data_IF_015607162555
#
_entry.id   IF_015607162555
#
_cell.length_a   1.000
_cell.length_b   1.000
_cell.length_c   1.000
_cell.angle_alpha   90.00
_cell.angle_beta   90.00
_cell.angle_gamma   90.00
#
_symmetry.space_group_name_H-M   'P 1'
#
loop_
_entity.id
_entity.type
_entity.pdbx_description
1 polymer ?
#
# COMPACT_ATOMS: atom_id res chain seq x y z
N UNK A 1 1.70 -56.19 -24.64
CA UNK A 1 1.25 -55.75 -23.75
C UNK A 1 2.83 -54.94 -23.16
N UNK A 2 2.66 -53.32 -23.00
CA UNK A 2 4.10 -52.80 -22.80
C UNK A 2 4.93 -53.73 -21.26
N UNK A 3 5.82 -53.70 -21.23
CA UNK A 3 7.05 -54.21 -20.47
C UNK A 3 7.36 -52.68 -19.84
N UNK A 4 7.63 -52.64 -18.45
CA UNK A 4 8.00 -52.12 -17.79
C UNK A 4 9.63 -52.20 -17.04
N UNK A 5 10.47 -51.85 -16.70
CA UNK A 5 11.76 -52.51 -15.47
C UNK A 5 11.32 -51.25 -14.99
N UNK A 6 11.01 -51.65 -13.34
CA UNK A 6 10.97 -50.47 -12.68
C UNK A 6 12.18 -50.67 -11.43
N UNK A 7 13.16 -49.72 -10.96
CA UNK A 7 13.65 -49.42 -10.13
C UNK A 7 13.32 -49.94 -8.55
N UNK A 8 14.22 -50.32 -7.82
CA UNK A 8 13.90 -50.33 -6.27
C UNK A 8 13.45 -48.72 -5.81
N UNK A 9 14.09 -47.88 -6.50
CA UNK A 9 14.22 -46.50 -6.16
C UNK A 9 12.31 -46.15 -6.55
N UNK A 10 12.34 -45.99 -7.83
CA UNK A 10 11.44 -45.90 -8.08
C UNK A 10 9.76 -46.81 -7.54
N UNK A 11 9.74 -47.90 -7.70
CA UNK A 11 9.07 -48.56 -6.48
C UNK A 11 8.40 -47.46 -5.50
N UNK A 12 9.81 -46.99 -4.63
CA UNK A 12 10.05 -46.67 -3.26
C UNK A 12 8.90 -45.28 -3.56
N UNK A 13 9.60 -44.30 -4.50
CA UNK A 13 9.02 -43.27 -4.55
C UNK A 13 7.31 -43.09 -5.37
N UNK A 14 7.02 -44.69 -5.91
CA UNK A 14 5.51 -44.77 -6.44
C UNK A 14 5.01 -44.90 -5.18
N UNK A 15 5.49 -45.91 -4.26
CA UNK A 15 4.61 -46.44 -2.82
C UNK A 15 4.07 -45.04 -2.03
N UNK A 16 4.99 -44.23 -1.85
CA UNK A 16 5.15 -43.33 -1.08
C UNK A 16 4.73 -42.00 -1.67
N UNK A 17 4.92 -41.93 -3.10
CA UNK A 17 3.75 -40.47 -3.72
C UNK A 17 1.84 -41.14 -4.05
N UNK A 18 1.83 -41.87 -4.16
CA UNK A 18 0.19 -42.86 -4.25
C UNK A 18 -0.25 -42.13 -2.83
N UNK A 19 0.58 -41.53 -1.94
CA UNK A 19 -0.61 -41.13 -0.63
C UNK A 19 -0.32 -40.05 -0.50
N UNK A 20 1.13 -39.68 -0.81
CA UNK A 20 1.77 -38.32 -0.03
C UNK A 20 1.92 -37.01 -0.70
N UNK A 21 1.88 -37.36 -1.92
CA UNK A 21 1.76 -36.25 -2.77
C UNK A 21 0.51 -35.16 -2.55
N UNK A 22 1.01 -33.99 -2.87
CA UNK A 22 -0.41 -33.21 -2.65
C UNK A 22 -1.16 -32.87 -3.24
N UNK A 23 -0.84 -33.09 -5.01
CA UNK A 23 -2.09 -33.20 -6.16
C UNK A 23 -2.99 -34.89 -6.22
N UNK A 24 -3.91 -34.98 -5.79
CA UNK A 24 -4.59 -35.91 -6.09
C UNK A 24 -4.72 -36.72 -7.37
N UNK A 25 -4.45 -36.05 -8.46
CA UNK A 25 -4.67 -36.17 -10.00
C UNK A 25 -2.54 -37.01 -9.80
N UNK A 26 -1.64 -36.69 -9.77
CA UNK A 26 -0.36 -37.11 -9.50
C UNK A 26 -0.63 -38.57 -8.47
N UNK A 27 -0.99 -38.56 -7.13
CA UNK A 27 -1.26 -39.49 -6.19
C UNK A 27 -1.97 -41.02 -7.08
N UNK A 28 -3.05 -40.59 -8.03
CA UNK A 28 -3.56 -41.74 -9.16
C UNK A 28 -2.94 -41.81 -10.49
N UNK A 29 -1.99 -41.02 -10.49
CA UNK A 29 -0.71 -41.57 -11.50
C UNK A 29 0.33 -42.47 -11.07
N UNK A 30 0.33 -42.43 -9.56
CA UNK A 30 1.39 -42.71 -9.09
C UNK A 30 0.76 -44.36 -8.57
N UNK A 31 -0.57 -44.38 -8.05
CA UNK A 31 -1.15 -46.11 -7.73
C UNK A 31 -1.10 -46.45 -9.16
N UNK A 32 -1.33 -46.03 -10.58
CA UNK A 32 -1.87 -46.75 -11.81
C UNK A 32 -0.80 -47.52 -11.81
N UNK A 33 0.99 -46.99 -11.98
CA UNK A 33 2.55 -47.37 -12.00
C UNK A 33 2.72 -48.38 -10.42
N UNK A 34 2.50 -48.05 -9.86
CA UNK A 34 2.39 -48.76 -8.93
C UNK A 34 1.68 -50.18 -8.80
N UNK A 35 0.44 -50.56 -9.28
CA UNK A 35 0.04 -51.32 -9.59
C UNK A 35 0.71 -52.04 -10.72
N UNK A 36 1.19 -51.35 -11.88
CA UNK A 36 1.80 -51.82 -12.96
C UNK A 36 3.14 -52.64 -12.51
N UNK A 37 3.86 -51.84 -11.09
CA UNK A 37 4.88 -53.00 -11.07
C UNK A 37 4.90 -53.79 -10.17
N UNK A 38 3.57 -53.90 -9.83
CA UNK A 38 3.20 -55.38 -9.48
C UNK A 38 2.67 -56.77 -10.51
N UNK A 39 2.86 -56.32 -11.14
CA UNK A 39 2.89 -57.33 -12.84
C UNK A 39 1.11 -57.31 -13.20
N UNK A 40 0.08 -56.19 -12.52
CA UNK A 40 -1.01 -56.42 -12.92
C UNK A 40 -1.33 -55.96 -14.49
N UNK A 41 -2.27 -56.27 -15.02
CA UNK A 41 -2.74 -56.07 -16.30
C UNK A 41 -3.44 -54.73 -16.56
N UNK A 42 -3.36 -54.38 -17.81
CA UNK A 42 -3.87 -52.69 -17.85
C UNK A 42 -5.67 -52.87 -17.38
N UNK A 43 -6.25 -54.06 -17.48
CA UNK A 43 -7.85 -54.21 -17.38
C UNK A 43 -7.60 -53.85 -15.38
N UNK A 44 -7.40 -54.83 -15.07
CA UNK A 44 -7.12 -55.16 -13.17
C UNK A 44 -6.97 -53.23 -12.66
N UNK A 45 -5.76 -52.70 -13.27
CA UNK A 45 -5.22 -51.61 -12.60
C UNK A 45 -6.34 -50.32 -13.19
N UNK A 46 -7.22 -50.60 -14.16
CA UNK A 46 -8.06 -49.82 -14.42
C UNK A 46 -9.13 -50.11 -13.67
N UNK A 47 -9.29 -51.08 -13.10
CA UNK A 47 -10.51 -50.96 -12.31
C UNK A 47 -10.28 -50.80 -11.03
N UNK A 48 -9.35 -51.18 -10.13
CA UNK A 48 -8.77 -50.56 -9.29
C UNK A 48 -8.53 -49.43 -8.89
N UNK A 49 -7.82 -48.92 -10.25
CA UNK A 49 -7.64 -47.76 -10.00
C UNK A 49 -8.82 -46.23 -10.12
N UNK A 50 -10.05 -47.16 -10.95
CA UNK A 50 -11.46 -46.36 -11.15
C UNK A 50 -11.36 -45.14 -12.33
N UNK A 51 -10.28 -46.03 -13.53
CA UNK A 51 -9.66 -45.15 -14.69
C UNK A 51 -10.54 -45.54 -15.86
N UNK A 52 -9.83 -45.46 -17.35
CA UNK A 52 -9.95 -46.17 -18.43
C UNK A 52 -8.91 -46.69 -18.55
N UNK A 53 -8.82 -47.75 -19.16
CA UNK A 53 -7.64 -48.68 -20.07
C UNK A 53 -6.65 -47.46 -20.76
N UNK A 54 -6.96 -46.77 -21.58
CA UNK A 54 -6.77 -45.80 -22.45
C UNK A 54 -5.89 -44.73 -21.67
N UNK A 55 -6.70 -44.06 -20.37
CA UNK A 55 -6.05 -43.62 -18.95
C UNK A 55 -4.60 -44.14 -18.58
N UNK A 56 -4.48 -45.40 -18.08
CA UNK A 56 -3.69 -46.60 -17.82
C UNK A 56 -2.63 -46.16 -18.79
N UNK A 57 -2.67 -46.37 -19.76
CA UNK A 57 -2.19 -46.64 -21.13
C UNK A 57 -1.19 -45.38 -21.08
N UNK A 58 -2.01 -44.00 -21.22
CA UNK A 58 -1.45 -42.32 -21.11
C UNK A 58 -0.13 -42.82 -19.99
N UNK A 59 -0.37 -42.57 -18.28
CA UNK A 59 0.15 -42.56 -17.57
C UNK A 59 1.64 -43.68 -17.89
N UNK A 60 1.43 -45.06 -18.10
CA UNK A 60 2.60 -45.63 -18.66
C UNK A 60 3.29 -45.29 -19.48
N UNK A 61 3.11 -44.32 -20.64
CA UNK A 61 3.97 -43.66 -21.91
C UNK A 61 4.56 -42.68 -21.00
N UNK A 62 3.51 -41.60 -20.34
CA UNK A 62 4.14 -40.56 -19.24
C UNK A 62 5.27 -40.98 -18.58
N UNK A 63 5.68 -42.06 -18.19
CA UNK A 63 6.36 -42.65 -17.00
C UNK A 63 7.77 -43.24 -18.30
N UNK A 64 7.39 -44.44 -19.27
CA UNK A 64 8.12 -44.38 -20.67
C UNK A 64 9.05 -43.06 -21.14
N UNK A 65 8.07 -41.58 -21.24
CA UNK A 65 9.23 -40.30 -21.81
C UNK A 65 10.23 -39.91 -20.65
N UNK A 66 9.78 -40.23 -19.31
CA UNK A 66 10.46 -39.40 -18.30
C UNK A 66 10.46 -39.44 -17.04
N UNK A 67 9.84 -40.72 -16.91
CA UNK A 67 10.04 -40.97 -15.49
C UNK A 67 9.17 -41.12 -14.52
N UNK A 68 9.56 -40.89 -13.34
CA UNK A 68 8.26 -40.13 -12.55
C UNK A 68 8.32 -38.77 -12.07
N UNK A 69 9.32 -38.30 -12.39
CA UNK A 69 8.94 -36.35 -12.98
C UNK A 69 8.30 -36.08 -14.04
N UNK A 70 8.17 -37.02 -15.07
CA UNK A 70 6.78 -37.04 -15.63
C UNK A 70 5.49 -36.97 -15.01
N UNK A 71 5.25 -37.97 -14.29
CA UNK A 71 4.38 -38.09 -13.82
C UNK A 71 3.83 -37.33 -13.30
N UNK A 72 4.78 -36.41 -12.12
CA UNK A 72 4.48 -34.88 -11.34
C UNK A 72 3.80 -33.94 -12.57
N UNK A 73 3.94 -34.04 -13.56
CA UNK A 73 3.74 -32.82 -14.59
C UNK A 73 2.20 -32.77 -14.70
N UNK A 74 1.52 -31.62 -14.61
CA UNK A 74 0.21 -32.09 -14.32
C UNK A 74 0.02 -30.44 -15.76
N UNK A 75 -0.58 -31.16 -16.74
CA UNK A 75 -0.89 -30.72 -17.82
C UNK A 75 -2.18 -29.85 -17.80
N UNK A 76 -2.77 -28.91 -17.24
CA UNK A 76 -3.93 -28.85 -17.65
C UNK A 76 -4.13 -27.29 -19.29
N UNK A 77 -4.89 -27.96 -19.79
CA UNK A 77 -5.07 -27.73 -21.13
C UNK A 77 -5.97 -26.50 -20.91
N UNK A 78 -6.11 -25.17 -20.57
CA UNK A 78 -6.82 -23.90 -19.96
C UNK A 78 -7.56 -23.51 -21.48
N UNK A 79 -8.69 -23.50 -21.90
CA UNK A 79 -8.55 -22.91 -23.54
C UNK A 79 -8.95 -21.19 -23.55
N UNK A 80 -8.06 -20.39 -23.87
CA UNK A 80 -7.60 -18.89 -24.04
C UNK A 80 -8.84 -18.61 -24.23
N UNK A 81 -9.18 -17.10 -23.63
CA UNK A 81 -9.85 -16.41 -23.27
C UNK A 81 -10.10 -16.07 -24.47
N UNK A 82 -11.61 -15.68 -25.23
CA UNK A 82 -11.44 -15.44 -26.62
C UNK A 82 -11.53 -13.72 -26.35
N UNK A 83 -11.59 -12.50 -25.15
CA UNK A 83 -11.23 -11.36 -25.13
C UNK A 83 -9.91 -11.64 -25.39
N UNK A 84 -8.63 -12.42 -25.45
CA UNK A 84 -7.42 -12.50 -25.48
C UNK A 84 -7.32 -12.01 -26.90
N UNK A 85 -8.10 -11.82 -27.96
CA UNK A 85 -8.19 -11.78 -29.27
C UNK A 85 -8.10 -9.72 -29.58
N UNK A 86 -8.96 -9.56 -28.38
CA UNK A 86 -9.18 -8.22 -28.04
C UNK A 86 -8.42 -7.12 -27.12
N UNK A 87 -7.13 -8.02 -26.63
CA UNK A 87 -6.40 -7.48 -25.61
C UNK A 87 -6.10 -6.02 -26.24
N UNK A 88 -5.57 -5.95 -26.94
CA UNK A 88 -4.97 -4.61 -27.07
C UNK A 88 -5.81 -3.65 -28.15
N UNK A 89 -7.12 -3.42 -27.74
CA UNK A 89 -8.24 -2.88 -27.88
C UNK A 89 -8.81 -2.24 -26.52
N UNK A 90 -9.26 -3.67 -25.45
CA UNK A 90 -9.74 -3.52 -24.45
C UNK A 90 -8.15 -2.57 -23.96
N UNK A 91 -7.13 -2.70 -23.50
CA UNK A 91 -6.15 -2.00 -23.41
C UNK A 91 -6.30 -0.19 -23.83
N UNK A 92 -5.90 -0.13 -24.73
CA UNK A 92 -6.24 1.13 -25.11
C UNK A 92 -7.18 1.98 -24.94
N UNK A 93 -8.40 1.06 -25.07
CA UNK A 93 -9.55 2.09 -24.39
C UNK A 93 -9.93 2.57 -22.80
N UNK A 94 -9.19 1.64 -22.41
CA UNK A 94 -9.57 1.77 -20.69
C UNK A 94 -7.46 2.28 -20.61
N UNK A 95 -7.05 2.58 -20.65
CA UNK A 95 -5.56 3.73 -20.60
C UNK A 95 -6.53 4.90 -20.65
N UNK A 96 -7.44 5.34 -21.66
CA UNK A 96 -8.31 6.54 -21.57
C UNK A 96 -9.53 6.49 -20.66
N UNK A 97 -9.82 5.23 -20.13
CA UNK A 97 -11.28 5.47 -20.31
C UNK A 97 -11.74 4.34 -18.58
N UNK A 98 -10.75 4.51 -17.79
CA UNK A 98 -10.89 3.48 -16.35
C UNK A 98 -11.90 3.47 -16.18
N UNK A 99 -12.51 1.83 -15.48
CA UNK A 99 -13.59 2.19 -15.37
C UNK A 99 -13.64 1.70 -13.90
N UNK A 100 -14.62 2.78 -13.14
CA UNK A 100 -15.32 2.44 -11.72
C UNK A 100 -15.37 1.10 -10.80
N UNK A 101 -16.12 0.48 -11.42
CA UNK A 101 -16.36 -0.58 -11.55
C UNK A 101 -16.05 -1.98 -12.68
N UNK A 102 -16.35 -3.03 -11.92
CA UNK A 102 -16.11 -4.51 -12.64
C UNK A 102 -17.65 -4.59 -13.33
N UNK A 103 -18.45 -4.22 -13.26
CA UNK A 103 -19.67 -4.14 -13.71
C UNK A 103 -19.91 -3.04 -15.26
N UNK A 104 -19.14 -1.91 -14.82
CA UNK A 104 -18.99 -1.00 -16.01
C UNK A 104 -17.75 -1.54 -16.72
N UNK A 105 -16.94 -2.18 -16.34
CA UNK A 105 -16.21 -2.89 -17.39
C UNK A 105 -16.34 -4.35 -18.05
N UNK A 106 -17.45 -4.69 -17.79
CA UNK A 106 -18.25 -5.95 -18.21
C UNK A 106 -18.76 -5.21 -19.48
N UNK A 107 -19.80 -4.07 -19.66
CA UNK A 107 -20.79 -3.24 -20.36
C UNK A 107 -20.12 -2.86 -21.14
N UNK A 108 -18.57 -2.28 -21.02
CA UNK A 108 -17.94 -1.68 -22.01
C UNK A 108 -16.81 -2.50 -23.02
N UNK A 109 -16.31 -3.82 -22.28
CA UNK A 109 -15.84 -4.76 -23.04
C UNK A 109 -17.13 -5.66 -24.01
N UNK A 110 -18.37 -5.87 -23.39
CA UNK A 110 -19.28 -5.98 -24.59
C UNK A 110 -19.67 -5.26 -25.86
N UNK A 111 -19.83 -4.02 -25.30
CA UNK A 111 -19.88 -2.96 -26.08
C UNK A 111 -18.65 -2.88 -27.34
N UNK A 112 -17.55 -2.68 -26.92
CA UNK A 112 -16.12 -2.88 -27.30
C UNK A 112 -15.72 -4.41 -28.63
N UNK A 113 -16.78 -5.25 -27.75
CA UNK A 113 -15.90 -6.51 -28.55
C UNK A 113 -17.02 -7.48 -28.89
N UNK A 114 -18.11 -7.31 -28.56
CA UNK A 114 -19.79 -8.19 -28.68
C UNK A 114 -19.92 -9.63 -27.93
N UNK A 115 -18.60 -9.44 -26.97
CA UNK A 115 -18.60 -10.72 -26.15
C UNK A 115 -18.92 -10.44 -24.81
N UNK A 116 -19.82 -11.18 -24.12
CA UNK A 116 -20.65 -11.08 -22.86
C UNK A 116 -19.54 -11.96 -22.16
N UNK A 117 -19.26 -11.20 -20.97
CA UNK A 117 -18.51 -12.43 -19.82
C UNK A 117 -19.23 -12.34 -18.72
N UNK A 118 -19.00 -13.33 -17.62
CA UNK A 118 -19.38 -12.32 -16.49
C UNK A 118 -18.71 -11.75 -15.29
N UNK A 119 -18.60 -11.12 -14.60
CA UNK A 119 -18.34 -10.25 -13.70
C UNK A 119 -16.92 -10.67 -13.11
N UNK A 120 -16.48 -12.10 -12.63
CA UNK A 120 -16.08 -13.02 -12.45
C UNK A 120 -14.95 -13.07 -13.57
N UNK A 121 -14.89 -13.58 -14.68
CA UNK A 121 -14.71 -13.55 -15.47
C UNK A 121 -13.58 -12.78 -16.51
N UNK A 122 -14.32 -11.38 -16.37
CA UNK A 122 -13.88 -10.11 -16.96
C UNK A 122 -12.81 -9.62 -15.71
N UNK A 123 -13.24 -9.64 -14.37
CA UNK A 123 -11.74 -9.43 -13.40
C UNK A 123 -10.59 -10.15 -13.60
N UNK A 124 -11.47 -11.66 -14.10
CA UNK A 124 -9.59 -12.44 -14.36
C UNK A 124 -9.16 -11.84 -15.46
N UNK A 125 -9.53 -11.45 -16.73
CA UNK A 125 -9.21 -11.40 -17.54
C UNK A 125 -8.37 -9.91 -17.51
N UNK A 126 -9.20 -9.15 -16.96
CA UNK A 126 -8.44 -7.76 -16.40
C UNK A 126 -7.52 -7.93 -15.88
N UNK A 127 -7.10 -8.50 -14.63
CA UNK A 127 -6.05 -8.83 -13.62
C UNK A 127 -4.78 -9.76 -14.59
N UNK A 128 -5.08 -10.77 -15.72
CA UNK A 128 -4.18 -11.27 -16.50
C UNK A 128 -3.49 -10.18 -17.65
N UNK A 129 -4.03 -9.23 -17.79
CA UNK A 129 -3.39 -8.07 -18.69
C UNK A 129 -2.47 -7.04 -17.53
N UNK A 130 -2.71 -6.78 -16.24
CA UNK A 130 -1.99 -6.60 -15.78
C UNK A 130 -2.88 -5.35 -14.70
N UNK A 131 -3.80 -5.44 -15.26
CA UNK A 131 -4.66 -4.13 -14.42
C UNK A 131 -4.89 -4.62 -13.09
N UNK A 132 -5.00 -3.42 -12.10
CA UNK A 132 -5.45 -3.70 -11.04
C UNK A 132 -6.39 -2.52 -10.43
N UNK A 133 -7.37 -2.89 -9.28
CA UNK A 133 -8.14 -2.09 -9.27
C UNK A 133 -7.07 -1.32 -7.62
N UNK A 134 -6.96 0.01 -8.45
CA UNK A 134 -6.32 0.83 -7.07
C UNK A 134 -7.44 2.34 -6.37
N UNK A 135 -7.13 2.40 -5.42
CA UNK A 135 -7.51 3.88 -5.10
C UNK A 135 -6.56 4.77 -5.90
N UNK A 136 -7.97 5.89 -6.31
CA UNK A 136 -7.27 7.22 -6.89
C UNK A 136 -6.89 8.26 -5.63
N UNK A 137 -5.67 8.48 -6.46
CA UNK A 137 -4.70 9.90 -5.73
C UNK A 137 -5.40 10.85 -6.03
N UNK A 138 -5.20 11.82 -5.29
CA UNK A 138 -5.57 13.34 -5.23
C UNK A 138 -3.92 14.04 -5.81
N UNK A 139 -3.88 15.22 -6.38
CA UNK A 139 -2.75 16.13 -6.65
C UNK A 139 -3.55 17.32 -6.84
N UNK A 140 -3.04 18.53 -5.66
CA UNK A 140 -3.13 19.87 -6.15
C UNK A 140 -3.63 20.27 -7.57
N UNK A 141 -4.35 21.05 -7.90
CA UNK A 141 -4.56 21.17 -9.25
C UNK A 141 -3.85 22.33 -10.07
N UNK A 142 -3.32 22.48 -9.21
CA UNK A 142 -2.19 24.04 -9.20
C UNK A 142 -0.76 23.26 -8.86
N UNK A 143 -0.84 21.66 -8.58
CA UNK A 143 0.90 21.59 -8.32
C UNK A 143 1.61 21.49 -9.70
N UNK A 144 2.77 22.32 -9.70
CA UNK A 144 3.90 21.99 -10.45
C UNK A 144 4.46 20.91 -9.80
N UNK A 145 4.93 19.51 -10.82
CA UNK A 145 5.20 18.67 -10.64
C UNK A 145 7.33 18.75 -11.20
N UNK A 146 6.94 19.46 -12.10
CA UNK A 146 8.36 20.00 -12.09
C UNK A 146 9.38 20.73 -11.39
N UNK A 147 8.93 21.66 -10.53
CA UNK A 147 9.06 22.53 -9.98
C UNK A 147 9.46 22.15 -8.37
N UNK A 148 8.25 20.44 -7.82
CA UNK A 148 8.71 19.63 -6.55
C UNK A 148 10.14 18.88 -7.00
N UNK A 149 9.76 18.10 -7.98
CA UNK A 149 11.36 17.68 -8.55
C UNK A 149 12.33 18.17 -8.50
N UNK A 150 12.49 19.45 -9.06
CA UNK A 150 13.96 20.23 -9.11
C UNK A 150 14.09 20.21 -7.51
N UNK A 151 13.01 21.21 -7.03
CA UNK A 151 13.01 21.60 -5.48
C UNK A 151 13.46 20.36 -4.73
N UNK A 152 13.02 19.03 -4.58
CA UNK A 152 12.70 18.05 -4.12
C UNK A 152 14.60 17.55 -3.94
N UNK A 153 15.06 17.32 -5.22
CA UNK A 153 16.66 17.21 -5.71
C UNK A 153 18.15 18.12 -5.46
N UNK A 154 17.49 19.37 -5.41
CA UNK A 154 18.48 20.39 -5.26
C UNK A 154 18.17 20.83 -4.04
N UNK A 155 17.30 21.25 -2.97
CA UNK A 155 17.11 21.68 -1.82
C UNK A 155 17.28 20.59 -0.89
N UNK A 156 16.12 19.81 -0.57
CA UNK A 156 15.59 19.05 0.32
C UNK A 156 16.41 18.08 0.67
N UNK A 157 16.86 16.92 -0.77
CA UNK A 157 17.64 15.74 -0.43
C UNK A 157 18.54 15.96 0.02
N UNK A 158 19.56 16.96 -0.44
CA UNK A 158 20.98 17.58 -0.09
C UNK A 158 21.04 17.63 1.99
N UNK A 159 19.92 18.13 2.55
CA UNK A 159 19.65 18.94 3.29
C UNK A 159 19.66 16.88 4.51
N UNK A 160 18.54 16.80 3.82
CA UNK A 160 18.21 15.02 4.42
C UNK A 160 19.38 14.14 4.60
N UNK A 161 20.17 14.24 3.54
CA UNK A 161 21.37 13.41 3.43
C UNK A 161 22.39 13.78 4.56
N UNK A 162 22.61 15.06 5.40
CA UNK A 162 23.01 15.35 5.60
C UNK A 162 22.31 15.73 7.05
N UNK A 163 21.36 15.33 7.26
CA UNK A 163 20.36 14.76 8.55
C UNK A 163 20.63 13.23 8.49
N UNK A 164 20.60 12.68 7.67
CA UNK A 164 21.44 10.88 7.75
C UNK A 164 22.32 10.78 8.38
N UNK A 165 23.48 11.80 7.81
CA UNK A 165 24.90 11.68 8.35
C UNK A 165 24.90 12.38 9.83
N UNK A 166 24.30 13.11 10.72
CA UNK A 166 23.85 13.42 11.84
C UNK A 166 24.33 14.62 11.91
N UNK A 167 24.97 15.72 10.75
CA UNK A 167 25.28 17.20 10.14
C UNK A 167 24.64 17.83 10.53
N UNK A 168 23.27 17.63 10.53
CA UNK A 168 22.18 18.59 10.21
C UNK A 168 20.89 18.08 11.17
N UNK A 169 20.31 18.77 11.62
CA UNK A 169 18.23 18.77 12.33
C UNK A 169 18.08 19.17 10.99
N UNK A 170 16.68 18.30 10.85
CA UNK A 170 15.68 18.40 10.00
C UNK A 170 14.75 18.44 10.19
N UNK A 171 13.36 19.62 10.63
CA UNK A 171 12.15 19.47 10.87
C UNK A 171 11.60 19.95 9.84
N UNK A 172 10.33 18.93 9.46
CA UNK A 172 9.05 19.34 8.99
C UNK A 172 7.83 20.36 9.94
N UNK A 173 7.65 21.26 9.02
CA UNK A 173 6.67 22.33 10.29
C UNK A 173 5.42 22.33 9.57
N UNK A 174 3.79 22.24 9.84
CA UNK A 174 2.92 22.38 9.48
C UNK A 174 1.65 22.85 10.37
N UNK A 175 0.67 22.73 10.75
CA UNK A 175 -0.47 23.14 11.41
C UNK A 175 -1.70 22.52 11.28
N UNK A 176 -1.73 21.35 11.87
CA UNK A 176 -3.21 20.57 11.91
C UNK A 176 -4.53 21.35 12.93
N UNK A 177 -5.53 21.42 11.55
CA UNK A 177 -6.59 22.11 12.86
C UNK A 177 -7.71 20.55 13.00
N UNK A 178 -7.94 20.30 13.97
CA UNK A 178 -8.31 19.14 14.43
C UNK A 178 -9.90 20.04 15.05
N UNK A 179 -10.84 19.85 14.76
CA UNK A 179 -12.03 20.53 14.44
C UNK A 179 -12.98 18.94 15.58
N UNK A 180 -13.74 19.23 16.60
CA UNK A 180 -14.49 18.08 16.86
C UNK A 180 -15.84 18.09 17.05
N UNK A 181 -15.93 16.97 16.54
CA UNK A 181 -16.70 16.08 15.51
C UNK A 181 -16.97 14.38 15.38
N UNK A 182 -18.01 14.19 14.47
CA UNK A 182 -17.75 12.70 14.34
C UNK A 182 -17.00 12.19 13.57
N UNK A 183 -15.76 12.14 13.29
CA UNK A 183 -15.37 11.12 12.42
C UNK A 183 -15.37 9.77 12.28
N UNK A 184 -16.11 9.74 10.90
CA UNK A 184 -16.90 7.90 10.77
C UNK A 184 -16.16 7.58 9.93
N UNK A 185 -15.59 5.86 10.31
CA UNK A 185 -15.03 5.32 9.24
C UNK A 185 -15.43 3.56 8.96
N UNK A 186 -15.04 3.20 8.55
CA UNK A 186 -15.44 1.28 8.83
C UNK A 186 -14.43 0.49 9.79
N UNK A 187 -15.35 -0.23 10.81
CA UNK A 187 -15.06 -1.03 11.55
C UNK A 187 -15.92 -2.38 11.50
N UNK A 188 -14.95 -3.42 12.38
CA UNK A 188 -15.54 -5.01 11.67
C UNK A 188 -16.59 -4.73 12.84
N UNK A 189 -18.19 -4.75 12.66
CA UNK A 189 -18.88 -5.04 14.22
C UNK A 189 -19.91 -5.99 13.47
N UNK A 190 -20.73 -6.40 14.32
CA UNK A 190 -22.38 -7.47 14.28
C UNK A 190 -22.94 -6.53 14.04
N UNK A 191 -23.31 -5.51 14.23
CA UNK A 191 -24.40 -4.77 13.68
C UNK A 191 -23.88 -3.22 13.32
N UNK A 192 -24.70 -2.40 12.45
CA UNK A 192 -24.37 -1.07 12.25
C UNK A 192 -23.96 -0.05 13.74
N UNK A 193 -23.39 0.32 14.05
CA UNK A 193 -22.91 1.32 15.06
C UNK A 193 -23.07 2.22 14.77
N UNK A 194 -23.61 3.76 15.56
CA UNK A 194 -23.95 5.11 15.35
C UNK A 194 -23.22 5.82 16.52
N UNK A 195 -22.01 6.81 16.32
CA UNK A 195 -21.20 7.05 17.01
C UNK A 195 -22.03 8.80 17.13
N UNK A 196 -22.54 9.44 18.32
CA UNK A 196 -22.37 10.67 18.81
C UNK A 196 -22.19 11.58 17.96
N UNK A 197 -22.89 12.66 17.29
CA UNK A 197 -22.04 13.78 16.88
C UNK A 197 -21.91 14.98 17.75
N UNK A 198 -20.99 16.02 18.53
CA UNK A 198 -21.31 16.76 19.19
C UNK A 198 -22.04 17.80 18.59
N UNK A 199 -22.95 18.75 19.34
CA UNK A 199 -23.06 19.94 18.57
C UNK A 199 -22.38 20.92 19.05
N UNK A 200 -21.44 22.06 18.14
CA UNK A 200 -21.01 22.86 17.77
C UNK A 200 -19.17 22.79 17.18
N UNK A 201 -18.84 23.31 17.07
CA UNK A 201 -17.20 23.09 16.21
C UNK A 201 -16.58 23.54 17.14
N UNK A 202 -15.62 23.06 18.12
CA UNK A 202 -14.73 23.96 18.67
C UNK A 202 -13.26 23.10 18.05
N UNK A 203 -12.39 24.06 17.93
CA UNK A 203 -11.38 23.70 17.36
C UNK A 203 -9.68 23.52 18.06
N UNK A 204 -9.25 22.65 18.16
CA UNK A 204 -8.25 22.45 18.68
C UNK A 204 -6.71 22.53 17.59
N UNK A 205 -5.71 23.21 17.80
CA UNK A 205 -5.04 23.69 16.55
C UNK A 205 -3.44 23.22 17.50
N UNK A 206 -2.75 22.36 16.30
CA UNK A 206 -1.70 21.68 16.95
C UNK A 206 -0.61 22.78 15.82
N UNK A 207 0.67 23.68 15.86
CA UNK A 207 1.87 23.72 15.40
C UNK A 207 2.64 22.85 15.42
N UNK A 208 3.14 21.73 14.70
CA UNK A 208 4.06 20.88 14.86
C UNK A 208 5.20 20.93 14.50
N UNK A 209 6.76 20.50 14.85
CA UNK A 209 7.40 20.23 14.34
C UNK A 209 8.08 18.92 14.23
N UNK A 210 8.41 18.16 13.00
CA UNK A 210 8.43 16.32 13.05
C UNK A 210 10.27 16.48 12.80
N UNK A 211 11.02 15.79 14.16
CA UNK A 211 12.33 16.05 13.15
C UNK A 211 12.50 14.19 11.82
N UNK A 212 13.10 14.77 11.10
CA UNK A 212 13.30 13.65 9.51
C UNK A 212 13.98 12.44 9.99
N UNK A 213 14.41 12.50 10.98
CA UNK A 213 15.08 11.03 11.67
C UNK A 213 14.78 10.63 13.16
N UNK A 214 14.72 11.55 13.73
CA UNK A 214 14.42 10.86 15.10
C UNK A 214 12.86 10.36 15.54
N UNK A 215 11.74 11.06 14.22
CA UNK A 215 10.93 10.98 14.38
C UNK A 215 10.18 11.88 15.38
N UNK A 216 11.01 12.66 16.55
CA UNK A 216 10.32 13.79 17.84
C UNK A 216 9.69 14.36 16.86
N UNK A 217 8.65 14.27 18.08
CA UNK A 217 7.58 16.55 18.18
C UNK A 217 7.76 16.95 18.65
N UNK A 218 8.17 18.35 18.31
CA UNK A 218 7.63 19.48 19.06
C UNK A 218 6.37 20.28 18.42
N UNK A 219 5.89 20.35 19.71
CA UNK A 219 4.38 21.07 19.48
C UNK A 219 4.31 22.64 20.23
N UNK A 220 3.12 23.48 19.38
CA UNK A 220 2.30 24.51 20.18
C UNK A 220 1.34 24.02 19.87
N UNK A 221 0.52 24.83 21.04
CA UNK A 221 -1.09 23.86 20.69
C UNK A 221 -1.96 25.29 21.22
N UNK A 222 -2.89 25.65 20.62
CA UNK A 222 -4.12 26.29 21.07
C UNK A 222 -5.63 25.93 20.44
N UNK A 223 -6.50 27.01 20.89
CA UNK A 223 -7.78 27.42 20.45
C UNK A 223 -8.28 28.12 20.23
N UNK A 224 -7.27 29.06 19.44
CA UNK A 224 -7.93 30.25 18.46
C UNK A 224 -7.17 30.10 17.27
N UNK A 225 -6.30 30.81 16.71
CA UNK A 225 -5.79 30.43 15.56
C UNK A 225 -4.03 30.68 15.74
N UNK A 226 -3.38 29.72 14.56
CA UNK A 226 -2.36 29.25 14.47
C UNK A 226 -1.38 30.99 13.74
N UNK A 227 -0.69 32.00 14.22
CA UNK A 227 -0.44 33.39 13.75
C UNK A 227 1.60 32.87 13.88
N UNK A 228 1.56 34.17 13.30
CA UNK A 228 3.52 34.03 13.33
C UNK A 228 3.98 34.13 14.69
N UNK A 229 3.05 34.52 15.96
CA UNK A 229 3.71 34.17 17.39
C UNK A 229 3.37 32.89 17.96
N UNK A 230 3.14 32.26 17.24
CA UNK A 230 2.96 30.44 17.80
C UNK A 230 3.99 30.12 17.14
N UNK A 231 4.53 30.29 15.50
CA UNK A 231 5.76 29.90 14.95
C UNK A 231 7.04 30.37 15.87
N UNK A 232 7.14 31.72 16.10
CA UNK A 232 8.07 31.96 17.23
C UNK A 232 8.35 31.27 18.26
N UNK A 233 7.00 30.97 19.47
CA UNK A 233 7.51 29.68 20.06
C UNK A 233 7.77 28.66 19.89
N UNK A 234 8.01 28.02 18.88
CA UNK A 234 7.88 26.42 18.08
C UNK A 234 9.50 27.04 18.01
N UNK A 235 9.86 27.71 16.87
CA UNK A 235 11.39 28.33 16.86
C UNK A 235 11.75 28.20 18.05
N UNK A 236 11.93 29.31 19.60
CA UNK A 236 12.22 29.52 20.51
C UNK A 236 12.52 27.59 21.42
N UNK A 237 11.27 27.01 21.10
CA UNK A 237 11.35 25.75 21.55
C UNK A 237 12.10 24.49 21.08
N UNK A 238 12.33 24.76 19.72
CA UNK A 238 13.67 24.32 18.81
C UNK A 238 14.89 24.33 19.11
N UNK A 239 14.92 25.79 19.47
CA UNK A 239 16.16 26.30 19.70
C UNK A 239 16.84 25.43 21.63
N UNK A 240 15.59 25.72 22.59
CA UNK A 240 16.04 25.04 23.19
C UNK A 240 16.44 23.72 23.51
N UNK A 241 16.22 22.77 22.61
CA UNK A 241 16.72 21.74 22.36
C UNK A 241 18.49 21.59 22.59
N UNK A 242 19.23 22.77 22.43
CA UNK A 242 20.49 23.12 22.41
C UNK A 242 21.75 22.32 21.14
N UNK A 243 20.76 21.71 20.01
CA UNK A 243 21.64 21.30 19.16
C UNK A 243 22.35 22.32 18.53
N UNK A 244 24.45 21.55 18.59
CA UNK A 244 24.86 21.69 17.77
C UNK A 244 25.59 21.68 16.44
N UNK A 245 24.78 21.48 15.84
CA UNK A 245 24.63 21.12 14.43
C UNK A 245 23.94 22.20 14.10
N UNK A 246 24.00 22.57 12.53
CA UNK A 246 22.50 23.13 11.75
C UNK A 246 21.24 23.42 11.83
N UNK A 247 20.25 24.05 11.75
CA UNK A 247 18.80 23.12 11.89
C UNK A 247 18.15 23.96 10.77
N UNK A 248 17.44 23.20 10.38
CA UNK A 248 16.83 23.18 9.09
C UNK A 248 15.08 23.00 9.45
N UNK A 249 13.94 24.16 8.66
CA UNK A 249 13.04 23.89 9.03
C UNK A 249 12.03 24.15 7.90
N UNK A 250 11.54 22.95 7.13
CA UNK A 250 10.92 22.58 6.08
C UNK A 250 9.48 23.23 6.71
N UNK A 251 9.16 24.44 5.58
CA UNK A 251 7.42 25.07 6.03
C UNK A 251 7.10 24.83 4.56
N UNK A 252 5.89 24.96 4.61
CA UNK A 252 4.87 25.42 3.63
C UNK A 252 5.01 26.91 3.31
N UNK A 253 3.75 27.55 2.18
CA UNK A 253 4.05 28.80 2.04
C UNK A 253 3.18 29.69 2.83
N UNK A 254 2.96 29.44 3.97
CA UNK A 254 2.00 30.05 4.94
C UNK A 254 2.08 31.58 5.29
N UNK A 255 1.25 32.36 4.77
CA UNK A 255 1.91 33.64 5.62
C UNK A 255 2.46 33.93 6.68
N UNK A 256 1.48 33.53 7.94
CA UNK A 256 1.90 33.78 9.29
C UNK A 256 3.75 33.05 9.29
N UNK A 257 4.26 32.11 8.37
CA UNK A 257 4.94 31.65 8.32
C UNK A 257 6.38 32.31 8.09
N UNK A 258 6.06 33.72 6.98
CA UNK A 258 6.75 34.25 5.83
C UNK A 258 6.92 35.62 7.02
N UNK A 259 6.11 35.91 7.96
CA UNK A 259 5.93 37.52 8.70
C UNK A 259 7.22 37.36 8.99
N UNK A 260 7.78 38.37 9.08
CA UNK A 260 9.10 39.69 9.17
C UNK A 260 9.40 39.00 10.99
N UNK A 261 8.83 38.77 11.62
CA UNK A 261 8.76 38.84 13.11
C UNK A 261 9.56 37.09 13.31
N UNK A 262 9.17 36.21 12.48
CA UNK A 262 9.43 35.32 12.24
C UNK A 262 10.76 34.82 11.54
N UNK A 263 11.32 35.41 10.33
CA UNK A 263 12.30 35.39 9.66
C UNK A 263 13.66 36.24 10.45
N UNK A 264 12.92 37.37 11.42
CA UNK A 264 14.16 37.89 12.27
C UNK A 264 14.58 37.04 13.46
N UNK A 265 13.77 36.48 13.73
CA UNK A 265 13.91 35.53 15.10
C UNK A 265 14.33 34.21 14.60
N UNK A 266 14.32 33.69 13.35
CA UNK A 266 14.98 31.87 12.74
C UNK A 266 16.42 32.73 12.63
N UNK A 267 16.38 33.73 11.89
CA UNK A 267 18.10 34.50 11.64
C UNK A 267 19.05 34.68 13.27
N UNK A 268 18.50 35.21 14.52
CA UNK A 268 18.77 35.45 14.93
C UNK A 268 19.52 34.26 16.36
N UNK A 269 18.54 32.85 15.87
CA UNK A 269 18.75 31.63 16.20
C UNK A 269 19.10 30.83 15.48
N UNK A 270 19.36 31.29 14.32
CA UNK A 270 20.74 30.64 13.59
C UNK A 270 19.86 29.12 12.76
N UNK A 271 18.95 29.64 12.89
CA UNK A 271 17.82 28.59 11.97
C UNK A 271 17.76 28.96 10.44
N UNK A 272 17.93 28.02 10.10
CA UNK A 272 17.43 27.69 8.04
C UNK A 272 15.51 27.86 8.44
N UNK A 273 14.92 28.62 7.39
CA UNK A 273 13.63 28.45 7.22
C UNK A 273 13.99 28.09 5.20
N UNK A 274 13.59 26.74 4.86
CA UNK A 274 13.38 26.26 3.96
C UNK A 274 12.06 25.95 3.78
N UNK A 275 11.51 26.76 2.29
CA UNK A 275 9.63 27.15 2.29
C UNK A 275 9.78 25.62 0.93
N UNK A 276 8.76 25.12 1.09
CA UNK A 276 8.56 23.88 0.30
C UNK A 276 7.66 24.76 -1.40
N UNK A 277 7.77 24.63 -2.44
CA UNK A 277 7.24 25.08 -3.58
C UNK A 277 5.79 24.66 -2.99
N UNK A 278 5.05 25.98 -4.27
CA UNK A 278 3.30 26.24 -3.24
C UNK A 278 2.40 24.86 -3.98
N UNK A 279 1.88 24.31 -3.18
CA UNK A 279 0.56 23.12 -3.30
C UNK A 279 1.33 21.61 -3.44
N UNK A 280 2.73 22.18 -2.30
CA UNK A 280 3.49 19.97 -2.18
C UNK A 280 3.39 19.69 -1.05
N UNK A 281 2.22 19.21 -0.41
CA UNK A 281 1.87 18.40 0.91
C UNK A 281 2.70 17.06 0.46
N UNK A 282 2.60 16.47 -0.74
CA UNK A 282 3.63 15.56 -0.33
C UNK A 282 4.46 15.26 -0.24
N UNK A 283 5.41 16.47 -0.12
CA UNK A 283 6.84 16.95 0.21
C UNK A 283 7.13 17.22 1.65
N UNK A 284 5.85 17.22 2.28
CA UNK A 284 5.95 17.37 3.93
C UNK A 284 5.48 16.44 4.72
N UNK A 285 6.58 15.51 5.31
CA UNK A 285 6.28 15.02 6.12
C UNK A 285 5.50 14.42 7.39
N UNK A 286 5.08 15.36 7.34
CA UNK A 286 4.51 15.56 8.86
C UNK A 286 2.82 15.25 8.78
N UNK A 287 2.33 15.86 7.06
CA UNK A 287 1.24 15.50 6.85
C UNK A 287 0.54 13.96 6.98
N UNK A 288 1.91 13.38 7.05
CA UNK A 288 1.74 11.44 7.50
C UNK A 288 1.14 11.43 8.71
N UNK A 289 1.57 12.29 9.79
CA UNK A 289 1.95 12.13 11.21
C UNK A 289 0.53 12.90 11.63
N UNK A 290 -0.45 13.69 10.87
CA UNK A 290 -1.59 14.41 10.87
C UNK A 290 -2.51 13.03 10.48
N UNK A 291 -2.49 12.58 9.33
CA UNK A 291 -2.98 11.15 9.16
C UNK A 291 -3.56 10.38 9.93
N UNK A 292 -1.71 9.77 10.57
CA UNK A 292 -1.57 8.76 11.85
C UNK A 292 -2.65 9.27 12.93
N UNK A 293 -2.53 10.80 13.75
CA UNK A 293 -2.54 11.20 14.61
C UNK A 293 -4.58 11.10 14.40
N UNK A 294 -5.11 10.92 13.08
CA UNK A 294 -6.80 11.51 12.98
C UNK A 294 -7.01 9.88 13.22
N UNK A 295 -6.78 9.05 12.69
CA UNK A 295 -6.47 7.66 12.36
C UNK A 295 -6.85 7.46 14.33
N UNK A 296 -5.63 7.37 14.84
CA UNK A 296 -5.53 6.95 16.43
C UNK A 296 -6.43 7.43 17.31
N UNK A 297 -6.69 8.87 17.10
CA UNK A 297 -7.74 9.28 18.16
C UNK A 297 -8.94 9.43 17.68
N UNK A 298 -9.14 10.02 16.44
CA UNK A 298 -10.61 10.49 16.04
C UNK A 298 -11.19 9.35 15.44
N UNK A 299 -10.80 8.66 14.62
CA UNK A 299 -11.90 7.89 13.85
C UNK A 299 -12.88 6.59 14.47
N UNK A 300 -13.67 7.07 14.51
CA UNK A 300 -14.70 5.70 15.06
C UNK A 300 -14.45 6.47 16.72
N UNK A 301 -14.07 7.22 17.11
CA UNK A 301 -14.50 7.99 18.43
C UNK A 301 -15.24 8.66 18.59
N UNK A 302 -15.64 8.80 20.01
CA UNK A 302 -16.48 9.87 20.57
C UNK A 302 -16.01 10.20 21.52
N UNK A 303 -16.21 11.78 22.30
CA UNK A 303 -15.91 12.53 23.37
C UNK A 303 -16.82 13.60 23.53
N UNK A 304 -16.83 13.53 24.84
CA UNK A 304 -18.19 13.67 25.57
C UNK A 304 -17.97 15.44 25.60
N UNK A 305 -16.52 15.98 25.80
CA UNK A 305 -16.31 17.23 25.73
C UNK A 305 -14.84 17.90 25.08
N UNK A 306 -14.59 19.06 24.78
CA UNK A 306 -13.84 19.58 24.32
C UNK A 306 -12.20 19.28 25.21
N UNK A 307 -12.27 18.99 26.25
CA UNK A 307 -10.87 18.72 26.98
C UNK A 307 -10.52 17.07 26.98
N UNK A 308 -11.35 16.59 27.25
CA UNK A 308 -10.63 14.79 26.63
C UNK A 308 -10.34 14.85 24.95
N UNK A 309 -11.28 15.42 24.33
CA UNK A 309 -10.74 15.60 22.60
C UNK A 309 -9.58 16.13 22.10
N UNK A 310 -9.36 17.10 23.21
CA UNK A 310 -7.24 17.64 23.11
C UNK A 310 -6.88 17.26 23.63
N UNK A 311 -6.80 16.68 24.81
CA UNK A 311 -6.28 15.37 25.52
C UNK A 311 -5.91 14.20 24.96
N UNK A 312 -6.96 13.66 24.33
CA UNK A 312 -6.43 12.43 23.28
C UNK A 312 -5.91 12.71 22.35
N UNK A 313 -5.37 13.91 22.08
CA UNK A 313 -4.44 14.12 20.48
C UNK A 313 -3.59 14.77 20.99
N UNK A 314 -3.25 15.33 22.08
CA UNK A 314 -1.81 16.02 22.81
C UNK A 314 -1.33 14.76 23.44
N UNK A 315 -1.87 13.71 24.28
CA UNK A 315 -1.25 12.40 24.45
C UNK A 315 -0.88 11.62 23.51
N UNK A 316 -1.57 11.76 22.37
CA UNK A 316 -1.16 10.53 21.02
C UNK A 316 0.04 11.22 20.28
N UNK A 317 0.58 12.61 20.72
CA UNK A 317 1.52 13.13 19.81
C UNK A 317 2.43 12.77 20.74
N UNK A 318 2.59 13.36 22.28
CA UNK A 318 3.43 13.01 23.68
C UNK A 318 3.81 11.56 23.27
N UNK A 319 2.58 10.46 23.25
CA UNK A 319 3.14 8.97 23.03
C UNK A 319 3.61 8.39 21.78
N UNK A 320 3.95 9.00 20.91
CA UNK A 320 4.22 9.28 19.29
C UNK A 320 5.95 8.31 19.28
N UNK A 321 7.13 8.63 20.44
CA UNK A 321 7.84 8.08 19.78
C UNK A 321 8.51 7.25 21.24
N UNK A 322 7.46 6.72 22.01
CA UNK A 322 7.19 5.96 22.76
C UNK A 322 6.47 4.82 22.48
N UNK A 323 5.04 5.27 23.09
CA UNK A 323 4.25 3.83 22.07
C UNK A 323 3.89 3.30 21.20
N UNK A 324 3.91 4.59 19.98
CA UNK A 324 3.97 4.32 18.58
C UNK A 324 5.34 4.26 17.70
N UNK A 325 6.67 4.11 18.53
CA UNK A 325 7.58 4.31 17.36
C UNK A 325 7.62 3.66 16.81
N UNK A 326 7.31 2.15 16.58
CA UNK A 326 7.47 0.79 15.40
C UNK A 326 6.87 1.55 14.05
N UNK A 327 5.46 1.89 13.79
CA UNK A 327 4.54 2.18 13.42
C UNK A 327 4.97 3.42 13.08
N UNK A 328 5.56 4.51 13.62
CA UNK A 328 6.04 6.20 12.82
C UNK A 328 7.10 5.37 11.97
N UNK A 329 8.15 4.46 12.60
CA UNK A 329 9.22 4.45 12.10
C UNK A 329 8.69 4.08 10.60
N UNK A 330 7.58 3.07 10.22
CA UNK A 330 7.17 2.23 9.15
C UNK A 330 6.86 3.49 8.45
N UNK A 331 5.96 4.48 8.75
CA UNK A 331 5.02 5.56 8.29
C UNK A 331 5.43 6.75 7.29
N UNK A 332 6.93 7.20 8.68
CA UNK A 332 7.56 8.52 8.45
C UNK A 332 8.68 8.22 7.75
N UNK A 333 8.62 7.55 6.59
CA UNK A 333 9.85 7.51 5.38
C UNK A 333 10.21 8.06 5.03
N UNK A 334 11.31 8.61 4.49
CA UNK A 334 11.87 9.83 3.60
C UNK A 334 11.43 9.18 2.36
N UNK A 335 10.17 8.58 1.62
CA UNK A 335 9.99 8.37 0.54
C UNK A 335 8.61 9.31 -0.34
N UNK A 336 9.04 10.39 -0.66
CA UNK A 336 8.70 11.07 -0.62
C UNK A 336 7.92 10.62 -2.30
N UNK A 337 5.88 11.16 -1.95
CA UNK A 337 5.15 10.64 -3.01
C UNK A 337 5.95 11.66 -4.44
N UNK A 338 6.00 10.78 -5.57
CA UNK A 338 6.13 11.50 -6.95
C UNK A 338 5.36 11.77 -7.63
N UNK A 339 4.79 12.72 -8.64
CA UNK A 339 3.59 12.60 -9.36
C UNK A 339 4.58 12.61 -11.06
N UNK A 340 4.10 11.56 -11.68
CA UNK A 340 4.10 11.41 -13.61
C UNK A 340 2.80 12.30 -13.55
N UNK A 341 3.32 13.27 -15.06
CA UNK A 341 2.29 13.92 -15.41
C UNK A 341 1.75 12.94 -16.49
N UNK A 342 1.93 11.71 -16.74
CA UNK A 342 1.45 10.51 -17.53
C UNK A 342 0.17 10.05 -16.84
N UNK A 343 0.56 10.11 -15.07
CA UNK A 343 -0.49 9.52 -14.54
C UNK A 343 -1.30 10.11 -13.73
N UNK A 344 -1.47 11.51 -14.27
CA UNK A 344 -2.36 12.75 -14.35
C UNK A 344 -3.32 13.04 -14.85
N UNK A 345 -4.91 12.25 -15.21
CA UNK A 345 -5.71 12.47 -16.03
C UNK A 345 -6.88 13.69 -15.81
N UNK A 346 -6.36 14.41 -16.74
CA UNK A 346 -7.51 15.43 -17.02
C UNK A 346 -8.69 14.93 -17.43
N UNK A 347 -9.73 15.01 -16.53
CA UNK A 347 -11.00 14.51 -16.75
C UNK A 347 -11.79 15.76 -17.15
#
# INVERSE_FOLDING_TARGET
MIKLEFTEEDKRLLSYGRFNHPHPRVQLKMEVLWLKSQGLSHQKIAQFAGVSVNTVTSYIRDYQEGGIEKLKEIKFNRPKSELTEHQGTIEAYFESNPPATINEAVKRIEELTGIKRSPTQVRKFLKSIGMRCLKVGTIPSKADVEAQDSYREKELEPRLEEAKAGKRAVFFVDASDFVMGAFVNFIWCFKRIFIKSPSGRKRFNVLGALNAITHEVIMVTNSSYITGTQVCELLEKIAELGLLIPITLVLDNARYQKCRIVQELAESLGIELLYLPPYSPNLNLIERLWKFVKKKCLYAKYYEDFTQFSAAISGCLEDANVKYKEELDSLLTLRFQRFDKSQIMNV
#
